data_IF_732792670310
#
_entry.id   IF_732792670310
#
_cell.length_a   1.000
_cell.length_b   1.000
_cell.length_c   1.000
_cell.angle_alpha   90.00
_cell.angle_beta   90.00
_cell.angle_gamma   90.00
#
_symmetry.space_group_name_H-M   'P 1'
#
loop_
_entity.id
_entity.type
_entity.pdbx_description
1 polymer ?
#
# COMPACT_ATOMS: atom_id res chain seq x y z
N UNK A 1 -1.61 -7.07 22.05
CA UNK A 1 -2.30 -6.99 20.73
C UNK A 1 -2.02 -5.34 20.43
N UNK A 2 -1.30 -5.39 19.24
CA UNK A 2 -0.83 -4.44 18.66
C UNK A 2 -1.80 -3.64 18.24
N UNK A 3 -1.81 -2.05 18.19
CA UNK A 3 -2.84 -1.09 18.14
C UNK A 3 -2.95 -1.32 16.29
N UNK A 4 -4.28 -1.89 16.07
CA UNK A 4 -4.14 -2.03 14.73
C UNK A 4 -4.66 -0.69 13.85
N UNK A 5 -3.87 0.19 13.97
CA UNK A 5 -4.12 1.55 13.42
C UNK A 5 -4.75 1.44 12.24
N UNK A 6 -6.13 2.21 13.27
CA UNK A 6 -7.42 2.45 12.02
C UNK A 6 -7.00 2.57 10.62
N UNK A 7 -6.93 1.77 9.74
CA UNK A 7 -6.68 2.34 8.27
C UNK A 7 -8.08 3.03 7.27
N UNK A 8 -7.69 3.82 7.04
CA UNK A 8 -9.07 4.79 6.00
C UNK A 8 -8.74 4.94 4.41
N UNK A 9 -9.79 4.93 3.89
CA UNK A 9 -9.63 5.12 2.17
C UNK A 9 -8.32 6.28 2.35
N UNK A 10 -7.49 6.62 1.25
CA UNK A 10 -6.82 7.68 1.40
C UNK A 10 -5.77 7.24 1.95
N UNK A 11 -5.78 6.47 3.12
CA UNK A 11 -4.04 6.12 3.80
C UNK A 11 -3.18 5.62 2.55
N UNK A 12 -1.87 6.24 2.87
CA UNK A 12 -0.50 5.15 2.40
C UNK A 12 0.04 4.63 3.41
N UNK A 13 0.08 3.63 2.62
CA UNK A 13 0.58 1.53 2.94
C UNK A 13 1.71 1.54 2.16
N UNK A 14 2.43 0.57 2.91
CA UNK A 14 3.59 -0.27 2.23
C UNK A 14 3.32 -1.98 2.70
N UNK A 15 3.55 -3.32 1.68
CA UNK A 15 3.23 -4.27 2.28
C UNK A 15 4.51 -4.98 1.12
N UNK A 16 4.94 -5.96 1.44
CA UNK A 16 5.79 -6.94 0.57
C UNK A 16 4.85 -7.35 -0.77
N UNK A 17 5.03 -7.65 -2.18
CA UNK A 17 4.58 -8.22 -3.34
C UNK A 17 4.18 -9.78 -2.74
N UNK A 18 3.19 -10.00 -3.56
CA UNK A 18 3.12 -11.70 -3.14
C UNK A 18 4.03 -12.42 -3.65
N UNK A 19 4.00 -11.95 -5.12
CA UNK A 19 5.32 -12.99 -5.92
C UNK A 19 6.73 -12.63 -5.90
N UNK A 20 6.96 -11.90 -5.12
CA UNK A 20 8.63 -11.32 -4.98
C UNK A 20 8.78 -10.25 -3.10
N UNK A 21 8.49 -11.12 -2.38
CA UNK A 21 8.34 -10.85 -0.43
C UNK A 21 9.48 -9.23 -0.67
N UNK A 22 10.82 -9.49 -1.24
CA UNK A 22 11.84 -8.18 -0.96
C UNK A 22 11.43 -7.22 -2.33
N UNK A 23 10.92 -7.65 -3.24
CA UNK A 23 9.72 -5.96 -3.50
C UNK A 23 8.98 -5.42 -2.57
N UNK A 24 8.95 -3.96 -2.22
CA UNK A 24 8.04 -3.33 -1.34
C UNK A 24 7.23 -2.73 -2.19
N UNK A 25 5.95 -2.97 -2.18
CA UNK A 25 5.29 -1.90 -3.01
C UNK A 25 4.35 -0.80 -1.90
N UNK A 26 4.38 0.31 -2.53
CA UNK A 26 3.43 1.37 -1.91
C UNK A 26 2.42 1.58 -2.96
N UNK A 27 1.22 2.27 -2.01
CA UNK A 27 0.44 3.10 -2.88
C UNK A 27 -0.73 2.90 -1.91
N UNK A 28 -2.16 3.84 -2.19
CA UNK A 28 -3.31 4.04 -1.31
C UNK A 28 -4.13 2.79 -1.23
N UNK A 29 -4.39 3.25 -0.13
CA UNK A 29 -6.17 2.46 0.10
C UNK A 29 -7.17 2.98 -0.68
N UNK A 30 -7.74 2.37 -1.82
CA UNK A 30 -8.94 2.70 -2.36
C UNK A 30 -10.58 1.72 -1.79
N UNK A 31 -10.07 0.59 -0.95
CA UNK A 31 -11.38 0.17 -0.42
C UNK A 31 -10.76 -0.74 0.57
N UNK A 32 -11.62 -0.63 1.64
CA UNK A 32 -11.66 -1.55 3.01
C UNK A 32 -13.10 -2.51 3.26
N UNK A 33 -12.26 -4.43 3.19
CA UNK A 33 -13.10 -5.06 3.70
C UNK A 33 -12.79 -5.45 4.62
N UNK A 34 -13.79 -6.39 4.85
CA UNK A 34 -13.63 -6.98 6.81
C UNK A 34 -12.23 -7.51 7.02
N UNK A 35 -11.11 -8.32 6.24
CA UNK A 35 -10.27 -8.81 6.60
C UNK A 35 -8.92 -8.63 5.58
N UNK A 36 -8.86 -7.37 4.73
CA UNK A 36 -7.87 -6.98 3.71
C UNK A 36 -8.75 -5.46 3.31
N UNK A 37 -7.69 -4.94 2.77
CA UNK A 37 -7.83 -3.75 2.20
C UNK A 37 -7.48 -3.99 0.29
N UNK A 38 -7.88 -3.05 -0.64
CA UNK A 38 -7.87 -2.60 -2.04
C UNK A 38 -6.39 -1.50 -1.74
N UNK A 39 -5.58 -1.55 -2.57
CA UNK A 39 -4.50 -0.68 -2.38
C UNK A 39 -4.04 -0.46 -3.72
N UNK A 40 -4.08 0.62 -4.22
CA UNK A 40 -3.83 1.72 -5.51
C UNK A 40 -2.22 1.53 -5.94
N UNK A 41 -1.50 0.93 -6.40
CA UNK A 41 -0.31 1.01 -6.62
C UNK A 41 0.16 1.87 -7.77
N UNK A 42 -0.66 2.21 -8.74
CA UNK A 42 -0.32 2.56 -10.39
C UNK A 42 0.50 3.73 -10.19
N UNK A 43 0.61 4.91 -8.83
CA UNK A 43 1.43 5.76 -8.76
C UNK A 43 3.13 5.01 -8.76
N UNK A 44 3.45 3.63 -7.71
CA UNK A 44 4.83 3.55 -8.11
C UNK A 44 4.79 2.83 -9.80
N UNK A 45 3.85 1.98 -9.82
CA UNK A 45 4.26 1.46 -11.41
C UNK A 45 4.18 2.48 -12.71
N UNK A 46 4.42 4.03 -12.52
CA UNK A 46 4.50 4.28 -13.41
C UNK A 46 5.73 4.39 -14.30
N UNK A 47 6.78 3.56 -13.30
CA UNK A 47 8.25 3.47 -14.22
C UNK A 47 7.77 1.93 -15.16
N UNK A 48 8.72 1.95 -16.01
CA UNK A 48 8.12 0.52 -16.86
C UNK A 48 8.74 -0.69 -16.43
N UNK A 49 9.50 -0.64 -15.21
CA UNK A 49 10.21 -2.33 -14.42
C UNK A 49 9.40 -2.81 -13.93
N UNK A 50 7.83 -2.53 -14.23
CA UNK A 50 6.42 -3.49 -13.31
C UNK A 50 5.42 -3.17 -13.71
N UNK A 51 5.47 -3.15 -15.32
CA UNK A 51 4.22 -3.25 -16.17
C UNK A 51 3.60 -5.02 -15.88
N UNK A 52 4.36 -5.96 -15.46
CA UNK A 52 3.56 -6.88 -15.05
C UNK A 52 2.94 -7.10 -13.97
N UNK A 53 3.20 -6.36 -13.00
CA UNK A 53 1.94 -5.65 -11.51
C UNK A 53 0.68 -5.01 -11.77
N UNK A 54 -0.25 -6.03 -11.29
CA UNK A 54 -1.44 -5.34 -11.15
C UNK A 54 -1.26 -4.12 -10.73
N UNK A 55 -2.15 -3.02 -11.24
CA UNK A 55 -2.04 -2.01 -10.31
C UNK A 55 -2.81 -1.98 -9.05
N UNK A 56 -4.18 -2.84 -8.85
CA UNK A 56 -4.58 -2.98 -7.43
C UNK A 56 -4.17 -4.51 -7.13
N UNK A 57 -3.96 -4.34 -5.47
CA UNK A 57 -3.86 -4.82 -4.72
C UNK A 57 -4.53 -5.14 -3.58
N UNK A 58 -4.59 -7.01 -3.55
CA UNK A 58 -5.73 -6.92 -1.96
C UNK A 58 -4.66 -7.28 -0.72
N UNK A 59 -4.27 -6.50 0.27
CA UNK A 59 -3.25 -7.05 1.16
C UNK A 59 -4.30 -7.09 2.38
N UNK A 60 -3.54 -8.10 3.27
CA UNK A 60 -4.30 -8.25 4.88
C UNK A 60 -4.20 -7.47 5.70
N UNK A 61 -4.86 -7.30 6.63
CA UNK A 61 -4.82 -6.12 7.76
C UNK A 61 -3.25 -6.39 8.42
N UNK A 62 -2.62 -7.30 8.70
CA UNK A 62 -1.43 -7.85 9.40
C UNK A 62 -0.45 -7.40 8.19
N UNK A 63 -0.64 -7.30 6.87
CA UNK A 63 0.20 -7.58 6.02
C UNK A 63 1.06 -6.22 5.53
N UNK A 64 0.33 -4.78 6.39
CA UNK A 64 0.86 -3.63 5.52
C UNK A 64 1.36 -2.90 6.92
N UNK A 65 1.94 -1.67 6.53
CA UNK A 65 2.10 -0.60 7.70
C UNK A 65 1.94 0.40 6.82
N UNK A 66 0.95 1.57 7.76
CA UNK A 66 0.70 2.80 7.48
C UNK A 66 1.85 3.37 7.46
N UNK A 67 2.05 4.48 6.15
CA UNK A 67 3.32 5.40 6.12
C UNK A 67 2.69 6.32 6.57
N UNK A 68 3.08 7.34 7.34
CA UNK A 68 3.09 8.61 7.92
C UNK A 68 3.11 9.65 6.59
N UNK A 69 2.97 10.25 5.21
CA UNK A 69 3.58 11.60 4.80
C UNK A 69 4.02 12.59 5.52
N UNK A 70 4.81 12.61 6.23
CA UNK A 70 5.03 14.18 6.65
C UNK A 70 5.46 15.29 5.70
N UNK A 71 4.39 15.76 5.64
CA UNK A 71 5.06 17.19 4.51
C UNK A 71 5.72 18.10 5.11
N UNK A 72 6.87 17.31 5.16
CA UNK A 72 8.56 18.02 5.53
C UNK A 72 8.69 18.66 4.26
N UNK A 73 8.14 19.76 4.23
CA UNK A 73 8.97 21.61 3.51
C UNK A 73 9.11 21.13 2.41
N UNK A 74 8.38 21.17 1.45
CA UNK A 74 8.47 22.35 0.26
C UNK A 74 9.44 23.16 0.32
N UNK A 75 10.93 23.33 0.16
CA UNK A 75 11.22 24.83 0.25
C UNK A 75 11.13 25.52 -1.06
#
# INVERSE_FOLDING_TARGET
>A
MEKMNKVNIGDYVQFPYRDNPSLKLTGYVVNILINTVVVDVSEMLKNEEHQDIEARQVVKHDQYKKIEISRDNVS
#
